data_IF_223277772477
#
_entry.id   IF_223277772477
#
_cell.length_a   1.000
_cell.length_b   1.000
_cell.length_c   1.000
_cell.angle_alpha   90.00
_cell.angle_beta   90.00
_cell.angle_gamma   90.00
#
_symmetry.space_group_name_H-M   'P 1'
#
loop_
_entity.id
_entity.type
_entity.pdbx_description
1 polymer ?
#
# COMPACT_ATOMS: atom_id res chain seq x y z
N UNK A 1 -27.09 -19.44 0.84
CA UNK A 1 -25.70 -20.12 0.14
C UNK A 1 -25.89 -21.84 0.18
N UNK A 2 -27.10 -22.96 -0.23
CA UNK A 2 -27.27 -23.64 -0.39
C UNK A 2 -27.73 -23.72 0.62
N UNK A 3 -28.94 -23.40 0.65
CA UNK A 3 -30.26 -23.08 1.71
C UNK A 3 -29.73 -22.78 3.19
N UNK A 4 -28.82 -22.19 3.13
CA UNK A 4 -28.14 -22.21 4.76
C UNK A 4 -27.46 -19.99 4.31
N UNK A 5 -28.35 -19.51 5.64
CA UNK A 5 -27.53 -18.00 5.54
C UNK A 5 -26.42 -17.32 5.67
N UNK A 6 -25.71 -16.50 4.91
CA UNK A 6 -24.44 -16.47 5.34
C UNK A 6 -24.27 -14.87 6.07
N UNK A 7 -23.37 -14.61 6.97
CA UNK A 7 -22.83 -13.83 7.52
C UNK A 7 -22.28 -13.16 6.68
N UNK A 8 -22.27 -11.45 6.08
CA UNK A 8 -21.07 -10.67 5.29
C UNK A 8 -21.08 -9.95 5.87
N UNK A 9 -20.01 -9.39 6.80
CA UNK A 9 -19.67 -8.11 7.10
C UNK A 9 -19.16 -7.35 7.08
N UNK A 10 -18.36 -7.64 5.74
CA UNK A 10 -17.84 -6.81 4.48
C UNK A 10 -18.63 -6.13 4.25
N UNK A 11 -19.77 -6.49 4.02
CA UNK A 11 -20.61 -5.77 2.86
C UNK A 11 -21.27 -3.77 3.39
N UNK A 12 -21.19 -3.15 2.49
CA UNK A 12 -20.94 -1.65 2.80
C UNK A 12 -22.33 -1.58 3.26
N UNK A 13 -22.55 -0.72 4.55
CA UNK A 13 -23.94 -0.39 5.05
C UNK A 13 -24.77 -1.94 6.13
N UNK A 14 -24.50 -3.20 5.57
CA UNK A 14 -25.03 -4.39 5.86
C UNK A 14 -26.24 -4.33 4.73
N UNK A 15 -25.99 -3.83 3.68
CA UNK A 15 -26.89 -3.75 2.34
C UNK A 15 -27.05 -4.88 1.91
N UNK A 16 -27.12 -6.05 2.12
CA UNK A 16 -26.81 -7.56 1.72
C UNK A 16 -27.57 -7.18 0.16
N UNK A 17 -28.80 -7.26 0.35
CA UNK A 17 -30.19 -6.88 -1.23
C UNK A 17 -29.54 -6.11 -2.47
N UNK A 18 -28.81 -4.59 -2.09
CA UNK A 18 -28.51 -3.46 -2.67
C UNK A 18 -29.26 -3.33 -3.76
N UNK A 19 -29.15 -4.33 -5.55
CA UNK A 19 -30.34 -3.55 -6.36
C UNK A 19 -31.67 -4.39 -6.28
N UNK A 20 -32.00 -5.25 -4.91
CA UNK A 20 -32.75 -6.06 -5.46
C UNK A 20 -33.08 -6.69 -6.74
N UNK A 21 -32.49 -7.80 -6.64
CA UNK A 21 -32.04 -8.52 -7.75
C UNK A 21 -32.08 -9.81 -7.34
N UNK A 22 -33.10 -10.87 -7.45
CA UNK A 22 -32.67 -11.96 -6.97
C UNK A 22 -32.12 -12.67 -7.91
N UNK A 23 -30.88 -13.82 -7.09
CA UNK A 23 -30.06 -14.98 -7.77
C UNK A 23 -30.65 -16.09 -7.35
N UNK A 24 -30.09 -17.16 -8.25
CA UNK A 24 -30.06 -18.72 -7.60
C UNK A 24 -29.47 -19.25 -8.73
N UNK A 25 -28.37 -19.51 -8.52
CA UNK A 25 -27.19 -20.08 -9.25
C UNK A 25 -26.37 -21.35 -8.58
N UNK A 26 -26.78 -22.17 -9.17
CA UNK A 26 -25.67 -23.70 -8.94
C UNK A 26 -24.45 -23.40 -9.53
N UNK A 27 -22.94 -22.97 -9.39
CA UNK A 27 -21.97 -22.19 -9.52
C UNK A 27 -21.27 -23.89 -10.10
N UNK A 28 -20.96 -24.12 -11.79
CA UNK A 28 -20.15 -25.01 -12.46
C UNK A 28 -19.07 -25.08 -11.53
N UNK A 29 -18.26 -26.24 -11.91
CA UNK A 29 -17.01 -26.68 -11.63
C UNK A 29 -16.02 -26.03 -12.64
N UNK A 30 -15.08 -25.19 -11.66
CA UNK A 30 -13.61 -24.39 -12.02
C UNK A 30 -14.45 -22.68 -12.40
N UNK A 31 -15.56 -22.23 -11.69
CA UNK A 31 -16.44 -21.19 -12.39
C UNK A 31 -16.68 -20.60 -11.12
N UNK A 32 -16.74 -19.05 -10.79
CA UNK A 32 -17.11 -18.06 -9.52
C UNK A 32 -18.35 -17.28 -10.16
N UNK A 33 -19.01 -17.69 -8.89
CA UNK A 33 -19.60 -15.99 -8.98
C UNK A 33 -20.06 -15.09 -8.23
N UNK A 34 -19.43 -13.73 -8.08
CA UNK A 34 -19.08 -12.74 -7.74
C UNK A 34 -19.83 -11.43 -7.34
N UNK A 35 -19.57 -11.00 -6.13
CA UNK A 35 -20.66 -10.00 -5.69
C UNK A 35 -19.28 -8.84 -5.11
N UNK A 36 -20.00 -7.74 -5.30
CA UNK A 36 -19.33 -6.03 -5.31
C UNK A 36 -19.79 -6.22 -3.94
N UNK A 37 -18.75 -5.82 -2.82
CA UNK A 37 -18.97 -5.47 -1.35
C UNK A 37 -20.32 -4.28 -1.26
N UNK A 38 -20.60 -3.53 -2.41
CA UNK A 38 -21.16 -2.27 -2.49
C UNK A 38 -22.10 -2.57 -3.54
N UNK A 39 -23.29 -3.37 -2.87
CA UNK A 39 -24.15 -3.87 -4.04
C UNK A 39 -25.04 -3.54 -4.91
N UNK A 40 -25.21 -1.73 -3.99
CA UNK A 40 -26.22 -1.36 -5.15
C UNK A 40 -25.12 -0.26 -6.08
N UNK A 41 -23.86 -0.48 -6.45
CA UNK A 41 -23.11 0.00 -7.14
C UNK A 41 -22.07 -1.02 -7.98
N UNK A 42 -22.37 -2.17 -8.04
CA UNK A 42 -21.57 -2.93 -8.64
C UNK A 42 -22.13 -3.68 -9.77
N UNK A 43 -21.83 -3.26 -10.84
CA UNK A 43 -21.55 -4.33 -12.23
C UNK A 43 -21.14 -5.82 -12.14
N UNK A 44 -21.58 -6.92 -10.81
CA UNK A 44 -21.43 -7.70 -10.94
C UNK A 44 -21.90 -8.78 -11.68
N UNK A 45 -22.00 -10.13 -11.07
CA UNK A 45 -22.77 -11.73 -11.45
C UNK A 45 -24.22 -11.48 -11.89
N UNK A 46 -24.49 -10.76 -11.01
CA UNK A 46 -25.93 -10.49 -11.08
C UNK A 46 -26.63 -9.76 -11.83
N UNK A 47 -25.67 -9.44 -13.02
CA UNK A 47 -25.84 -8.69 -14.41
C UNK A 47 -25.99 -9.33 -15.54
N UNK A 48 -24.67 -10.50 -15.61
CA UNK A 48 -24.57 -11.06 -16.41
C UNK A 48 -24.99 -12.29 -16.51
N UNK A 49 -26.45 -12.70 -16.66
CA UNK A 49 -27.02 -13.77 -16.32
C UNK A 49 -26.95 -14.87 -17.89
N UNK A 50 -27.03 -13.56 -18.61
CA UNK A 50 -27.11 -14.54 -20.22
C UNK A 50 -25.70 -14.85 -20.60
N UNK A 51 -24.72 -14.15 -19.75
CA UNK A 51 -23.34 -14.41 -20.26
C UNK A 51 -22.71 -15.93 -19.15
N UNK A 52 -22.92 -16.94 -19.51
CA UNK A 52 -22.23 -18.32 -19.09
C UNK A 52 -23.21 -17.88 -17.55
N UNK A 53 -23.81 -18.00 -17.18
CA UNK A 53 -25.18 -17.72 -15.80
C UNK A 53 -24.97 -16.30 -15.08
N UNK A 54 -24.29 -15.54 -15.12
CA UNK A 54 -23.23 -15.06 -14.61
C UNK A 54 -21.86 -14.74 -13.99
N UNK A 55 -21.54 -16.28 -14.30
CA UNK A 55 -20.19 -17.01 -13.55
C UNK A 55 -19.35 -16.38 -14.37
N UNK A 56 -18.08 -17.00 -13.48
CA UNK A 56 -16.80 -16.62 -14.27
C UNK A 56 -15.74 -17.32 -13.78
N UNK A 57 -14.86 -17.69 -14.95
CA UNK A 57 -13.64 -18.75 -14.79
C UNK A 57 -12.64 -18.79 -14.26
N UNK A 58 -12.14 -19.42 -13.39
CA UNK A 58 -11.34 -19.50 -12.46
C UNK A 58 -10.22 -19.07 -13.30
N UNK A 59 -10.08 -19.98 -14.49
CA UNK A 59 -9.06 -19.46 -15.13
C UNK A 59 -8.33 -17.68 -15.79
N UNK A 60 -9.72 -17.04 -15.61
CA UNK A 60 -9.76 -15.87 -15.83
C UNK A 60 -9.29 -14.92 -14.36
N UNK A 61 -9.10 -15.78 -13.61
CA UNK A 61 -8.88 -14.93 -12.14
C UNK A 61 -7.27 -14.95 -12.43
N UNK A 62 -6.48 -13.38 -12.47
CA UNK A 62 -5.24 -13.46 -12.34
C UNK A 62 -4.44 -13.22 -10.87
N UNK A 63 -5.29 -13.20 -9.58
CA UNK A 63 -4.77 -13.49 -8.66
C UNK A 63 -5.68 -12.53 -7.00
N UNK A 64 -5.18 -12.91 -6.00
CA UNK A 64 -6.48 -12.90 -4.80
C UNK A 64 -5.82 -11.40 -3.87
N UNK A 65 -6.46 -10.44 -4.16
CA UNK A 65 -6.63 -9.53 -3.29
C UNK A 65 -6.39 -9.80 -1.91
N UNK A 66 -4.91 -9.23 -1.31
CA UNK A 66 -4.69 -9.60 0.20
C UNK A 66 -4.50 -8.83 0.66
N UNK A 67 -4.37 -8.49 2.29
CA UNK A 67 -4.19 -7.13 2.99
C UNK A 67 -2.70 -7.42 2.74
N UNK A 68 -1.95 -6.56 2.53
CA UNK A 68 -0.26 -6.47 2.75
C UNK A 68 0.53 -5.30 2.84
N UNK A 69 1.60 -5.08 3.71
CA UNK A 69 2.00 -4.24 4.25
C UNK A 69 3.32 -3.94 3.99
N UNK A 70 3.91 -4.97 2.65
CA UNK A 70 5.35 -4.88 2.67
C UNK A 70 6.05 -3.79 1.85
N UNK A 71 5.03 -3.03 0.83
CA UNK A 71 5.74 -2.32 0.22
C UNK A 71 5.59 -0.84 1.37
N UNK A 72 4.41 -0.62 2.01
CA UNK A 72 4.46 0.89 2.60
C UNK A 72 5.59 0.30 3.82
N UNK A 73 6.12 -0.71 4.12
CA UNK A 73 7.02 -0.97 5.20
C UNK A 73 8.21 -0.94 4.53
N UNK A 74 8.66 -1.06 3.32
CA UNK A 74 10.21 -1.47 2.55
C UNK A 74 10.24 0.35 2.09
N UNK A 75 9.43 1.36 1.92
CA UNK A 75 9.10 2.89 1.75
C UNK A 75 9.47 2.93 2.89
N UNK A 76 8.98 2.81 4.15
CA UNK A 76 9.04 3.29 5.79
C UNK A 76 10.90 3.39 5.51
N UNK A 77 11.28 2.14 5.75
CA UNK A 77 12.74 1.92 6.06
C UNK A 77 13.93 2.49 5.63
N UNK A 78 13.24 2.58 3.51
CA UNK A 78 13.97 3.87 2.90
C UNK A 78 14.11 5.02 3.26
N UNK A 79 13.18 5.41 3.70
CA UNK A 79 12.80 6.98 4.29
C UNK A 79 13.69 7.33 5.36
N UNK A 80 13.66 6.15 6.31
CA UNK A 80 14.59 6.09 7.51
C UNK A 80 16.26 5.79 7.09
N UNK A 81 16.45 5.24 6.30
CA UNK A 81 17.49 5.37 5.83
C UNK A 81 18.27 6.12 5.55
N UNK A 82 17.33 6.62 4.24
CA UNK A 82 18.20 8.12 3.84
C UNK A 82 17.79 9.41 3.91
N UNK A 83 17.40 9.27 5.65
CA UNK A 83 17.34 10.54 6.29
C UNK A 83 18.30 10.32 7.20
N UNK A 84 18.81 9.47 8.09
CA UNK A 84 19.97 8.82 8.70
C UNK A 84 21.45 9.42 7.74
N UNK A 85 21.50 8.75 6.73
CA UNK A 85 22.25 9.35 5.73
C UNK A 85 22.35 10.18 5.65
N UNK A 86 21.20 11.37 5.73
CA UNK A 86 21.25 12.68 4.74
C UNK A 86 22.58 13.30 6.56
N UNK A 87 21.52 12.86 7.57
CA UNK A 87 22.14 13.45 8.44
C UNK A 87 23.92 13.03 9.41
N UNK A 88 24.09 12.36 8.71
CA UNK A 88 25.35 11.59 9.14
C UNK A 88 26.20 12.54 7.97
N UNK A 89 25.82 12.22 6.50
CA UNK A 89 26.56 13.37 5.64
C UNK A 89 26.55 14.78 5.99
N UNK A 90 25.72 15.28 6.86
CA UNK A 90 25.55 16.69 7.14
C UNK A 90 26.41 16.87 8.60
N UNK A 91 26.19 15.98 9.67
CA UNK A 91 27.13 16.10 10.49
C UNK A 91 29.10 16.50 9.64
N UNK A 92 29.22 15.17 9.05
CA UNK A 92 30.29 14.95 8.26
C UNK A 92 31.44 16.17 7.97
N UNK A 93 30.43 16.81 6.88
CA UNK A 93 29.87 17.83 5.95
C UNK A 93 30.62 19.52 7.28
N UNK A 94 30.13 19.51 7.87
CA UNK A 94 29.76 20.77 9.10
C UNK A 94 31.12 20.43 9.70
N UNK A 95 31.81 19.55 10.32
CA UNK A 95 32.96 18.90 10.72
C UNK A 95 34.55 19.53 9.77
N UNK A 96 34.12 18.79 8.65
CA UNK A 96 35.20 18.86 7.93
C UNK A 96 35.45 20.46 7.56
N UNK A 97 34.32 21.25 7.05
CA UNK A 97 34.07 22.66 7.13
C UNK A 97 34.72 23.22 8.28
N UNK A 98 34.61 23.07 9.39
CA UNK A 98 35.01 23.51 11.03
C UNK A 98 36.69 23.25 10.72
N UNK A 99 36.90 22.60 10.69
CA UNK A 99 38.84 21.68 10.22
C UNK A 99 39.58 22.65 9.41
N UNK A 100 38.83 22.64 8.22
CA UNK A 100 39.38 23.24 7.12
C UNK A 100 39.87 24.87 7.46
N UNK A 101 38.41 25.72 7.73
CA UNK A 101 38.67 26.99 8.90
C UNK A 101 39.46 27.15 9.33
N UNK A 102 39.59 26.32 11.06
CA UNK A 102 40.79 26.37 11.71
C UNK A 102 41.87 26.50 11.55
N UNK A 103 42.48 25.41 10.33
CA UNK A 103 43.85 25.53 9.82
C UNK A 103 44.35 26.80 8.91
N UNK A 104 43.26 27.46 8.49
CA UNK A 104 43.05 28.57 7.51
C UNK A 104 43.68 30.30 8.01
N UNK A 105 43.44 29.84 9.46
CA UNK A 105 43.69 31.32 10.16
C UNK A 105 45.22 31.40 10.43
N UNK A 106 45.76 32.15 9.98
CA UNK A 106 47.34 32.38 10.48
C UNK A 106 47.46 32.37 12.14
N UNK A 107 48.37 31.33 12.58
CA UNK A 107 49.32 32.11 13.92
C UNK A 107 49.82 33.12 13.67
N UNK A 108 49.53 34.14 14.14
CA UNK A 108 49.90 35.34 14.33
C UNK A 108 50.94 35.12 15.40
N UNK A 109 52.43 35.01 15.40
CA UNK A 109 53.24 35.43 16.45
C UNK A 109 52.99 35.92 17.60
N UNK A 110 53.70 35.67 18.66
CA UNK A 110 53.33 36.74 19.76
C UNK A 110 54.56 37.74 19.55
N UNK A 111 54.30 39.16 19.55
CA UNK A 111 55.06 40.55 18.99
C UNK A 111 56.41 40.27 19.62
N UNK A 112 57.73 41.12 18.69
CA UNK A 112 58.69 41.00 19.30
C UNK A 112 59.00 41.82 20.17
N UNK A 113 59.70 41.83 21.13
CA UNK A 113 60.06 42.38 22.38
C UNK A 113 60.80 42.93 21.88
N UNK A 114 61.04 45.01 22.12
CA UNK A 114 62.03 45.78 21.97
C UNK A 114 62.73 45.25 22.67
N UNK A 115 64.12 45.44 22.64
CA UNK A 115 65.40 45.53 23.39
C UNK A 115 65.61 46.81 24.41
#
# INVERSE_FOLDING_TARGET
MNGKPLQEPYVRGGDADGVHKAYDVKVPKERLFLLGDHRANSNDSRFFADDHGGTVAVSAVKGRVVKSLTAPFLLLVAMIAGTVSALVGLGLGIAALAERRRKAVPSVPPWPRRV
#
